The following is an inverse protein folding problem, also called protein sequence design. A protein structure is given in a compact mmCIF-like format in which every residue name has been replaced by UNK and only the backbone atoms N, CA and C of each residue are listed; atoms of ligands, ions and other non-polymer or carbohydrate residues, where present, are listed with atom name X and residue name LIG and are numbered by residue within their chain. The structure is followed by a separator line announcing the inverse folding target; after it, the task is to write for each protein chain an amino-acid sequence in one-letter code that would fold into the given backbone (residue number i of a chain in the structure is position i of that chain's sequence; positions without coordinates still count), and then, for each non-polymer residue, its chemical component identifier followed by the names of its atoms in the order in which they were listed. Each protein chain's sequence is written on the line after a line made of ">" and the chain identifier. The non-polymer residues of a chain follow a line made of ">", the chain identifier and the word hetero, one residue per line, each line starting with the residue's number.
data_IF_267613154810
#
_entry.id   IF_267613154810
#
_cell.length_a   1.000
_cell.length_b   1.000
_cell.length_c   1.000
_cell.angle_alpha   90.00
_cell.angle_beta   90.00
_cell.angle_gamma   90.00
#
_symmetry.space_group_name_H-M   'P 1'
#
loop_
_entity.id
_entity.type
_entity.pdbx_description
1 polymer ?
#
# COMPACT_ATOMS: atom_id res chain seq x y z
N UNK A 1 19.78 2.09 13.84
CA UNK A 1 17.94 2.86 14.65
C UNK A 1 17.47 1.51 14.36
N UNK A 2 16.93 1.47 15.56
CA UNK A 2 15.63 0.34 15.41
C UNK A 2 14.31 0.81 14.14
N UNK A 3 13.69 -0.66 13.86
CA UNK A 3 12.87 -0.11 12.79
C UNK A 3 11.59 0.09 13.80
N UNK A 4 10.83 1.26 13.05
CA UNK A 4 9.55 2.11 13.45
C UNK A 4 8.69 0.70 14.05
N UNK A 5 7.85 -0.31 15.63
CA UNK A 5 7.04 -0.86 15.29
C UNK A 5 6.17 -0.77 14.69
N UNK A 6 5.80 -0.77 13.78
CA UNK A 6 4.78 -0.44 12.88
C UNK A 6 3.02 -1.64 12.94
N UNK A 7 2.34 -0.97 13.23
CA UNK A 7 0.97 -1.65 13.21
C UNK A 7 0.41 -3.01 11.88
N UNK A 8 0.26 -3.58 12.01
CA UNK A 8 0.36 -4.70 10.89
C UNK A 8 -0.06 -3.91 9.69
N UNK A 9 -1.45 -3.22 9.56
CA UNK A 9 -2.11 -2.32 8.29
C UNK A 9 -0.91 -1.74 7.63
N UNK A 10 -0.29 -0.53 8.14
CA UNK A 10 0.35 0.24 7.98
C UNK A 10 2.38 -0.32 7.24
N UNK A 11 2.64 -1.22 7.73
CA UNK A 11 3.64 -1.61 7.55
C UNK A 11 2.74 -2.54 5.66
N UNK A 12 2.09 -3.09 5.15
CA UNK A 12 1.54 -3.12 3.47
C UNK A 12 1.14 -2.11 2.90
N UNK A 13 1.06 -0.71 3.63
CA UNK A 13 0.71 0.67 3.02
C UNK A 13 1.65 1.63 2.98
N UNK A 14 2.97 1.38 3.71
CA UNK A 14 4.15 1.58 3.42
C UNK A 14 4.89 1.17 2.68
N UNK A 15 5.14 -0.16 2.38
CA UNK A 15 5.70 -0.75 1.24
C UNK A 15 4.57 -0.92 0.09
N UNK A 16 3.87 -0.53 -0.27
CA UNK A 16 3.11 -0.39 -1.41
C UNK A 16 3.68 1.29 -2.15
N UNK A 17 3.32 2.28 -1.19
CA UNK A 17 4.00 3.59 -1.35
C UNK A 17 5.21 3.82 -1.36
N UNK A 18 6.95 2.90 -0.71
CA UNK A 18 7.96 2.63 -1.08
C UNK A 18 8.02 2.25 -2.64
N UNK A 19 7.62 1.22 -2.93
CA UNK A 19 7.68 0.57 -4.32
C UNK A 19 7.03 1.36 -4.96
N UNK A 20 6.18 2.33 -4.50
CA UNK A 20 5.60 3.10 -6.52
C UNK A 20 6.68 4.45 -6.11
N UNK A 21 6.82 4.98 -4.75
CA UNK A 21 8.10 5.94 -4.81
C UNK A 21 9.09 5.45 -5.41
N UNK A 22 9.43 4.35 -5.50
CA UNK A 22 11.19 3.58 -5.83
C UNK A 22 11.93 4.01 -4.52
N UNK A 23 11.89 4.04 -3.37
CA UNK A 23 12.53 4.37 -2.33
C UNK A 23 12.38 3.15 -1.44
N UNK A 24 13.23 3.33 -0.63
CA UNK A 24 13.44 2.40 0.56
C UNK A 24 12.31 2.61 2.22
N UNK A 25 11.67 1.81 2.45
CA UNK A 25 10.55 2.10 3.92
C UNK A 25 11.07 2.73 5.17
N UNK A 26 12.63 2.90 5.46
CA UNK A 26 13.40 3.48 6.65
C UNK A 26 12.63 5.17 5.64
N UNK A 27 12.33 5.40 5.14
CA UNK A 27 12.17 7.33 4.84
C UNK A 27 11.06 7.28 4.66
N UNK A 28 9.94 6.19 4.83
CA UNK A 28 8.69 6.36 5.46
C UNK A 28 8.33 6.37 7.03
N UNK A 29 7.35 6.98 7.65
CA UNK A 29 6.79 7.33 8.51
C UNK A 29 5.14 7.24 8.24
N UNK A 30 4.44 6.16 8.95
CA UNK A 30 3.14 6.20 9.20
C UNK A 30 3.15 7.35 10.33
N UNK A 31 1.58 8.15 10.47
CA UNK A 31 1.07 9.06 11.43
C UNK A 31 -0.36 7.99 11.83
N UNK A 32 -0.73 8.21 12.94
CA UNK A 32 -1.79 7.28 13.97
C UNK A 32 -2.94 8.18 12.94
N UNK A 33 -3.77 7.14 12.77
CA UNK A 33 -5.40 7.86 11.75
C UNK A 33 -6.07 8.76 13.01
N UNK A 34 -6.45 10.20 11.92
CA UNK A 34 -7.12 11.02 12.52
C UNK A 34 -7.88 11.61 11.57
N UNK A 35 -9.27 11.66 11.87
CA UNK A 35 -9.99 12.04 10.81
C UNK A 35 -10.11 13.93 10.36
N UNK A 36 -8.98 14.51 11.38
CA UNK A 36 -8.72 15.84 10.70
C UNK A 36 -7.75 16.07 9.57
N UNK A 37 -7.31 14.72 8.97
CA UNK A 37 -6.23 14.52 7.90
C UNK A 37 -6.76 13.46 6.75
N UNK A 38 -7.65 12.10 7.58
CA UNK A 38 -8.53 11.62 6.38
C UNK A 38 -10.05 11.64 7.33
N UNK A 39 -10.85 12.29 5.98
CA UNK A 39 -11.96 12.67 6.58
C UNK A 39 -12.60 11.15 5.85
N UNK A 40 -13.77 11.49 7.25
CA UNK A 40 -14.93 10.02 6.06
C UNK A 40 -14.31 8.42 5.82
N UNK A 41 -13.25 7.81 6.59
CA UNK A 41 -12.97 6.77 6.39
C UNK A 41 -13.74 5.54 6.74
N UNK A 42 -14.39 5.45 5.79
CA UNK A 42 -14.99 3.41 5.86
C UNK A 42 -14.28 3.10 7.21
N UNK A 43 -15.23 2.07 8.17
CA UNK A 43 -14.67 1.40 9.03
C UNK A 43 -13.79 0.01 8.35
N UNK A 44 -12.81 -0.03 9.28
CA UNK A 44 -11.61 -1.18 8.74
C UNK A 44 -12.61 -2.54 9.24
N UNK A 45 -13.29 -2.91 8.13
CA UNK A 45 -14.14 -4.14 8.01
C UNK A 45 -14.42 -5.11 6.84
N UNK A 46 -14.53 -6.61 6.42
CA UNK A 46 -15.01 -6.72 5.18
C UNK A 46 -13.71 -7.14 4.10
N UNK A 47 -12.39 -7.54 5.26
CA UNK A 47 -11.12 -6.91 4.39
C UNK A 47 -10.57 -6.52 4.05
N UNK A 48 -11.20 -5.41 3.59
CA UNK A 48 -10.92 -4.16 2.53
C UNK A 48 -9.93 -3.38 3.08
N UNK A 49 -9.10 -3.30 4.43
CA UNK A 49 -8.76 -2.15 4.62
C UNK A 49 -7.24 -2.25 4.18
N UNK A 50 -6.68 -3.36 3.55
CA UNK A 50 -5.74 -3.50 3.02
C UNK A 50 -5.58 -2.91 1.20
N UNK A 51 -6.40 -3.14 0.88
CA UNK A 51 -7.03 -2.49 -0.95
C UNK A 51 -7.36 -1.61 -0.71
N UNK A 52 -8.15 -0.79 0.09
CA UNK A 52 -8.61 0.38 -0.19
C UNK A 52 -8.01 1.40 0.37
N UNK A 53 -6.79 1.18 1.72
CA UNK A 53 -5.85 2.59 1.47
C UNK A 53 -4.95 1.93 1.03
N UNK A 54 -4.39 0.69 0.68
CA UNK A 54 -3.33 0.69 -0.02
C UNK A 54 -3.41 1.60 -1.41
N UNK A 55 -4.20 1.05 -2.09
CA UNK A 55 -5.13 2.40 -3.54
C UNK A 55 -4.39 3.21 -2.75
N UNK A 56 -5.78 3.63 -2.11
CA UNK A 56 -5.27 5.35 -2.25
C UNK A 56 -3.70 5.90 -1.79
N UNK A 57 -3.16 4.84 -0.90
CA UNK A 57 -1.89 5.79 -0.49
C UNK A 57 -1.18 5.44 -2.04
N UNK A 58 -1.41 4.77 -2.59
CA UNK A 58 -0.75 4.16 -4.54
C UNK A 58 -1.28 5.41 -4.96
N UNK A 59 -2.35 5.64 -5.17
CA UNK A 59 -2.58 7.32 -5.68
C UNK A 59 -2.19 7.92 -5.27
N UNK A 60 -2.04 8.70 -4.30
CA UNK A 60 -1.41 9.31 -3.35
C UNK A 60 0.13 9.76 -3.85
N UNK A 61 0.68 8.64 -3.78
CA UNK A 61 2.08 8.59 -4.16
C UNK A 61 2.25 8.90 -5.79
N UNK A 62 1.29 8.45 -6.58
CA UNK A 62 1.12 8.72 -7.99
C UNK A 62 1.12 10.61 -8.35
N UNK A 63 0.12 10.77 -7.63
CA UNK A 63 -0.06 12.15 -8.11
C UNK A 63 1.02 12.65 -7.38
N UNK A 64 1.81 12.40 -6.59
CA UNK A 64 2.86 13.00 -5.78
C UNK A 64 3.74 12.70 -6.47
N UNK A 65 4.36 11.73 -7.49
CA UNK A 65 5.79 11.34 -8.01
C UNK A 65 6.39 12.65 -8.21
N UNK A 66 7.40 12.89 -7.68
CA UNK A 66 7.71 13.92 -7.26
C UNK A 66 9.08 13.78 -8.72
N UNK A 67 9.62 12.86 -8.47
CA UNK A 67 11.01 12.61 -9.65
C UNK A 67 10.62 13.29 -10.85
N UNK A 68 9.79 12.97 -10.96
CA UNK A 68 9.56 13.07 -12.99
C UNK A 68 9.00 14.24 -13.02
N UNK A 69 8.24 15.11 -12.41
CA UNK A 69 7.61 16.48 -12.38
C UNK A 69 8.88 17.15 -11.43
N UNK A 70 9.28 17.32 -10.82
CA UNK A 70 10.34 17.85 -10.16
C UNK A 70 11.61 17.85 -11.58
N UNK A 71 12.02 17.20 -11.48
CA UNK A 71 13.28 16.96 -12.84
C UNK A 71 12.19 17.54 -14.08
N UNK A 72 11.31 17.76 -14.10
CA UNK A 72 10.42 18.30 -15.47
C UNK A 72 10.19 20.08 -14.77
N UNK A 73 10.18 20.32 -13.84
CA UNK A 73 9.44 22.02 -13.76
C UNK A 73 10.61 22.71 -13.09
N UNK A 74 11.22 21.90 -12.48
CA UNK A 74 12.62 22.63 -11.77
C UNK A 74 13.80 22.32 -12.18
N UNK A 75 13.85 21.64 -13.31
CA UNK A 75 15.27 21.65 -14.10
C UNK A 75 14.64 22.12 -15.46
N UNK A 76 14.75 23.91 -15.90
CA UNK A 76 14.53 24.71 -17.05
C UNK A 76 16.22 24.06 -18.09
N UNK A 77 16.74 23.17 -17.48
CA UNK A 77 18.00 22.78 -17.98
C UNK A 77 17.76 21.32 -18.60
N UNK A 78 17.34 20.90 -19.70
CA UNK A 78 17.08 19.89 -20.53
C UNK A 78 17.54 18.37 -19.34
N UNK A 79 17.31 18.25 -18.69
CA UNK A 79 17.91 16.88 -17.88
C UNK A 79 16.82 15.85 -17.35
N UNK A 80 16.34 15.18 -17.95
CA UNK A 80 14.87 14.37 -18.09
C UNK A 80 15.30 13.63 -16.96
N UNK A 81 14.72 12.91 -15.44
CA UNK A 81 15.53 12.25 -14.65
C UNK A 81 15.08 10.74 -15.43
N UNK A 82 16.36 10.05 -15.14
CA UNK A 82 16.30 9.15 -16.34
C UNK A 82 16.32 7.40 -15.52
N UNK A 83 16.51 7.64 -13.90
CA UNK A 83 16.01 6.61 -13.25
C UNK A 83 15.90 7.05 -11.69
N UNK A 84 14.66 6.30 -11.02
CA UNK A 84 15.07 6.23 -9.60
C UNK A 84 14.98 4.80 -9.53
N UNK A 85 16.10 4.79 -8.54
CA UNK A 85 16.56 2.89 -8.00
C UNK A 85 17.15 3.67 -6.23
N UNK A 86 16.31 3.00 -5.53
CA UNK A 86 17.04 2.55 -4.18
C UNK A 86 16.85 3.95 -3.23
N UNK A 87 16.03 4.95 -3.71
CA UNK A 87 15.66 5.86 -3.23
C UNK A 87 16.93 7.72 -3.59
N UNK A 88 17.28 6.87 -4.52
CA UNK A 88 18.24 7.90 -5.10
C UNK A 88 17.49 8.31 -6.91
N UNK A 89 17.58 9.42 -7.29
CA UNK A 89 17.31 10.09 -8.89
C UNK A 89 18.49 9.91 -9.17
N UNK A 90 19.06 9.75 -10.07
CA UNK A 90 19.84 9.89 -11.81
C UNK A 90 19.00 11.05 -12.76
N UNK A 91 20.21 11.25 -12.72
CA UNK A 91 19.52 13.04 -13.64
C UNK A 91 21.44 13.27 -14.46
N UNK A 92 21.11 13.14 -15.56
CA UNK A 92 22.58 13.22 -16.25
C UNK A 92 23.31 11.87 -15.51
N UNK A 93 24.80 12.83 -15.34
CA UNK A 93 25.42 11.90 -14.78
C UNK A 93 25.41 12.26 -13.20
N UNK A 94 24.66 12.90 -12.68
CA UNK A 94 24.36 13.43 -11.13
C UNK A 94 23.40 12.42 -10.33
N UNK A 95 23.78 12.49 -8.90
CA UNK A 95 22.89 11.23 -8.35
C UNK A 95 22.39 12.18 -6.91
N UNK A 96 21.04 12.42 -7.40
CA UNK A 96 20.61 12.92 -5.61
C UNK A 96 19.38 11.80 -5.09
N UNK A 97 19.52 12.33 -3.29
CA UNK A 97 18.81 11.71 -2.73
C UNK A 97 17.59 12.37 -2.62
N UNK A 98 16.88 11.51 -2.04
CA UNK A 98 15.90 11.54 -1.63
C UNK A 98 15.48 13.24 -1.27
N UNK A 99 16.57 13.35 0.05
CA UNK A 99 16.36 14.64 1.16
C UNK A 99 16.88 15.85 -0.20
N UNK A 100 17.96 15.62 -1.24
CA UNK A 100 18.20 16.86 -1.68
C UNK A 100 17.18 16.98 -2.85
N UNK A 101 16.43 16.24 -3.40
CA UNK A 101 15.40 15.99 -3.72
C UNK A 101 14.25 16.99 -3.59
N UNK A 102 13.99 17.21 -2.46
CA UNK A 102 12.62 17.49 -1.76
C UNK A 102 13.47 19.30 -1.18
N UNK A 103 14.46 19.08 -0.84
CA UNK A 103 15.16 20.45 -0.76
C UNK A 103 14.75 21.18 -1.95
N UNK A 104 15.74 20.39 -3.40
CA UNK A 104 14.85 21.46 -4.98
C UNK A 104 13.69 21.85 -4.59
N UNK A 105 12.64 20.89 -4.10
CA UNK A 105 11.48 20.97 -4.49
C UNK A 105 11.07 21.81 -3.80
N UNK A 106 11.19 22.33 -2.72
CA UNK A 106 11.04 23.32 -1.44
C UNK A 106 11.41 24.92 -1.97
N UNK A 107 12.86 24.50 -2.68
CA UNK A 107 13.50 25.52 -3.19
C UNK A 107 12.74 26.56 -4.37
N UNK A 108 11.92 25.32 -4.77
CA UNK A 108 11.15 25.66 -6.39
C UNK A 108 9.38 25.92 -6.31
N UNK A 109 9.29 25.83 -5.11
CA UNK A 109 7.94 26.14 -4.43
C UNK A 109 7.01 25.09 -5.24
N UNK A 110 7.82 23.64 -5.44
CA UNK A 110 6.97 22.84 -5.79
C UNK A 110 6.15 22.23 -4.57
N UNK A 111 4.67 21.78 -4.53
CA UNK A 111 4.06 21.02 -3.55
C UNK A 111 4.87 19.72 -3.43
N UNK A 112 4.71 19.21 -2.06
CA UNK A 112 4.93 17.84 -1.71
C UNK A 112 4.05 17.35 -1.16
N UNK A 113 3.20 17.75 -1.22
CA UNK A 113 1.92 17.08 -0.30
C UNK A 113 0.85 16.49 -1.34
N UNK A 114 -0.15 15.35 -1.34
CA UNK A 114 -0.65 14.82 -2.02
C UNK A 114 -1.94 13.98 -1.14
N UNK A 115 -3.18 13.97 -1.92
CA UNK A 115 -3.89 13.52 -1.32
C UNK A 115 -4.92 12.19 -2.63
N UNK A 116 -4.67 10.91 -2.10
CA UNK A 116 -5.28 9.80 -2.34
C UNK A 116 -6.51 9.59 -2.24
N UNK A 117 -7.63 8.98 -3.10
CA UNK A 117 -8.84 8.33 -2.54
C UNK A 117 -9.39 7.03 -3.74
N UNK A 118 -9.60 6.26 -3.38
CA UNK A 118 -9.75 4.82 -4.01
C UNK A 118 -11.19 4.67 -3.49
N UNK A 119 -12.14 4.38 -4.43
CA UNK A 119 -13.20 4.00 -4.37
C UNK A 119 -13.38 2.18 -4.97
N UNK A 120 -13.45 1.21 -4.98
CA UNK A 120 -13.70 0.21 -5.37
C UNK A 120 -14.20 0.15 -6.85
N UNK A 121 -14.16 -0.41 -7.71
CA UNK A 121 -15.10 -0.18 -9.11
C UNK A 121 -15.81 -1.36 -9.06
N UNK A 122 -16.96 -1.11 -9.71
CA UNK A 122 -17.40 -2.25 -10.52
C UNK A 122 -18.67 -3.06 -9.35
N UNK A 123 -18.96 -2.33 -7.97
CA UNK A 123 -20.01 -2.92 -6.92
C UNK A 123 -20.79 -2.32 -7.30
N UNK A 124 -21.60 -3.76 -7.44
CA UNK A 124 -23.62 -3.42 -7.56
C UNK A 124 -24.04 -4.26 -7.02
N UNK A 125 -25.03 -4.69 -6.47
CA UNK A 125 -25.94 -5.46 -5.72
C UNK A 125 -27.36 -5.15 -5.37
N UNK A 126 -28.30 -6.14 -6.16
CA UNK A 126 -29.68 -5.36 -5.59
C UNK A 126 -29.91 -6.86 -5.05
N UNK A 127 -30.25 -5.87 -3.24
CA UNK A 127 -31.10 -7.12 -2.24
C UNK A 127 -32.16 -7.56 -2.74
N UNK A 128 -33.12 -7.13 -3.16
CA UNK A 128 -34.32 -7.63 -3.45
C UNK A 128 -34.41 -8.84 -4.06
N UNK A 129 -33.56 -8.68 -5.12
CA UNK A 129 -33.09 -9.46 -6.25
C UNK A 129 -32.40 -10.85 -5.96
N UNK A 130 -31.45 -10.86 -4.79
CA UNK A 130 -30.15 -10.97 -4.72
C UNK A 130 -29.13 -11.26 -5.92
N UNK A 131 -29.33 -10.33 -6.66
CA UNK A 131 -28.46 -10.39 -7.78
C UNK A 131 -27.16 -9.23 -8.38
N UNK A 132 -26.15 -9.62 -8.40
CA UNK A 132 -25.12 -8.39 -8.56
C UNK A 132 -23.56 -9.17 -8.41
N UNK A 133 -22.83 -8.33 -8.48
CA UNK A 133 -21.68 -8.69 -8.03
C UNK A 133 -20.99 -7.36 -7.17
N UNK A 134 -21.22 -8.18 -5.55
CA UNK A 134 -20.95 -7.45 -4.03
C UNK A 134 -19.34 -6.83 -3.88
N UNK A 135 -18.90 -8.10 -4.14
CA UNK A 135 -17.68 -8.00 -4.30
C UNK A 135 -16.88 -8.18 -5.34
N UNK A 136 -15.09 -7.38 -5.65
CA UNK A 136 -14.50 -7.56 -6.81
C UNK A 136 -13.63 -8.95 -7.09
N UNK A 137 -13.32 -9.14 -5.87
CA UNK A 137 -12.51 -10.46 -5.62
C UNK A 137 -12.97 -11.63 -4.62
N UNK A 138 -12.27 -12.65 -4.90
CA UNK A 138 -13.40 -14.00 -3.60
C UNK A 138 -11.63 -15.23 -3.23
N UNK A 139 -11.42 -14.37 -2.72
CA UNK A 139 -9.94 -15.45 -1.85
C UNK A 139 -10.40 -16.66 -1.51
N UNK A 140 -9.62 -17.69 -2.21
CA UNK A 140 -9.92 -19.17 -1.75
C UNK A 140 -8.86 -19.48 -1.06
N UNK A 141 -9.45 -20.54 -0.31
CA UNK A 141 -8.78 -21.38 0.66
C UNK A 141 -8.63 -23.06 0.39
N UNK A 142 -8.09 -24.20 0.69
CA UNK A 142 -8.03 -25.19 0.78
C UNK A 142 -7.42 -25.32 1.79
N UNK A 143 -8.11 -26.43 2.91
CA UNK A 143 -7.44 -26.61 4.26
C UNK A 143 -7.63 -28.55 4.70
N UNK A 144 -6.47 -29.14 5.21
CA UNK A 144 -6.33 -30.03 5.10
C UNK A 144 -5.76 -30.27 6.59
N UNK A 145 -6.54 -30.75 7.61
CA UNK A 145 -5.89 -31.41 8.91
C UNK A 145 -5.82 -32.95 9.22
N UNK A 146 -5.13 -32.97 10.38
CA UNK A 146 -4.63 -34.38 10.64
C UNK A 146 -4.95 -34.28 12.17
N UNK A 147 -6.09 -35.09 12.57
CA UNK A 147 -6.51 -35.36 13.97
C UNK A 147 -6.47 -36.18 14.49
N UNK A 148 -6.19 -37.15 15.50
CA UNK A 148 -6.19 -38.02 16.67
C UNK A 148 -7.18 -37.97 17.40
N UNK A 149 -8.05 -38.74 17.49
CA UNK A 149 -9.38 -38.65 18.18
C UNK A 149 -9.30 -40.27 18.85
N UNK A 150 -9.53 -40.24 20.55
CA UNK A 150 -9.81 -41.11 21.23
C UNK A 150 -11.20 -42.03 21.27
N UNK A 151 -11.66 -43.01 21.08
CA UNK A 151 -12.48 -43.44 20.97
C UNK A 151 -13.66 -43.59 22.25
N UNK A 152 -12.96 -43.69 23.18
CA UNK A 152 -13.56 -43.86 24.27
C UNK A 152 -13.66 -42.83 25.22
N UNK A 153 -12.79 -42.15 25.13
CA UNK A 153 -13.06 -40.47 25.74
C UNK A 153 -14.14 -39.58 24.46
N UNK A 154 -13.79 -39.53 23.56
CA UNK A 154 -14.31 -38.65 22.55
C UNK A 154 -13.09 -37.44 22.85
N UNK A 155 -12.17 -37.22 23.22
CA UNK A 155 -11.12 -36.36 23.40
C UNK A 155 -10.33 -36.67 21.98
N UNK A 156 -10.14 -35.42 21.40
CA UNK A 156 -9.63 -35.40 20.11
C UNK A 156 -8.14 -33.94 19.85
N UNK A 157 -7.05 -34.59 19.53
CA UNK A 157 -6.20 -33.81 19.30
C UNK A 157 -5.38 -33.34 17.61
N UNK A 158 -5.17 -31.85 17.52
CA UNK A 158 -5.20 -31.67 16.01
C UNK A 158 -3.87 -31.57 15.75
N UNK A 159 -2.89 -32.82 14.94
CA UNK A 159 -1.67 -32.89 15.16
C UNK A 159 -0.70 -32.32 13.58
N UNK A 160 -1.80 -32.15 13.15
CA UNK A 160 -1.00 -31.08 11.86
C UNK A 160 -2.34 -30.27 10.93
N UNK A 161 -2.12 -29.01 10.43
CA UNK A 161 -2.66 -28.58 9.59
C UNK A 161 -2.17 -27.93 8.41
N UNK A 162 -2.34 -27.70 7.34
CA UNK A 162 -2.09 -27.88 5.75
C UNK A 162 -2.83 -27.05 5.60
N UNK A 163 -2.60 -25.83 5.00
CA UNK A 163 -3.05 -24.50 4.63
C UNK A 163 -2.66 -24.34 3.12
N UNK A 164 -3.40 -24.00 2.40
CA UNK A 164 -3.01 -23.66 0.70
C UNK A 164 -4.45 -22.38 1.02
N UNK A 165 -4.02 -20.93 0.46
CA UNK A 165 -4.77 -19.51 0.53
C UNK A 165 -4.26 -18.99 -0.52
N UNK A 166 -5.47 -18.13 -1.51
CA UNK A 166 -4.68 -17.87 -2.39
C UNK A 166 -5.34 -16.39 -1.96
N UNK A 167 -4.18 -15.31 -1.89
CA UNK A 167 -3.70 -13.73 -1.40
C UNK A 167 -3.89 -13.09 -2.33
N UNK A 168 -3.72 -13.86 -4.00
CA UNK A 168 -3.95 -12.59 -5.18
C UNK A 168 -1.93 -12.04 -5.18
N UNK A 169 -1.72 -10.84 -5.40
CA UNK A 169 -0.40 -10.10 -5.61
C UNK A 169 -1.36 -8.46 -6.65
N UNK A 170 -1.89 -7.92 -5.85
CA UNK A 170 -2.77 -6.66 -6.91
C UNK A 170 -2.37 -5.69 -6.45
#
# INVERSE_FOLDING_TARGET
>A
MAAPKWARAYTKVAQIVATRCKSTWEILAALPTRTDKVPNPSPTAASSGSDLNGMAAKQAAELKTPFTRICGETIRCGYNCRSIRRGKCHIGDDILTFAELARLAYLNRVSLSAVGYYRTPKIHYDRKLARGGPSITLPMAQRYLKVIIDTLTGEYKVQRVDICHDVGDH
#
